data_IF_651217535968
#
_entry.id   IF_651217535968
#
_cell.length_a   1.000
_cell.length_b   1.000
_cell.length_c   1.000
_cell.angle_alpha   90.00
_cell.angle_beta   90.00
_cell.angle_gamma   90.00
#
_symmetry.space_group_name_H-M   'P 1'
#
loop_
_entity.id
_entity.type
_entity.pdbx_description
1 polymer ?
#
# COMPACT_ATOMS: atom_id res chain seq x y z
N UNK A 1 -7.06 19.32 7.47
CA UNK A 1 -6.50 18.25 7.25
C UNK A 1 -5.83 18.41 8.96
N UNK A 2 -5.53 16.98 9.40
CA UNK A 2 -5.23 17.00 10.76
C UNK A 2 -4.28 16.80 11.29
N UNK A 3 -3.00 17.50 11.51
CA UNK A 3 -1.64 17.58 11.55
C UNK A 3 -1.26 17.13 13.09
N UNK A 4 -0.69 16.01 13.22
CA UNK A 4 0.11 15.69 14.64
C UNK A 4 -1.16 15.32 16.20
N UNK A 5 -2.36 14.68 15.24
CA UNK A 5 -3.14 14.07 16.21
C UNK A 5 -2.09 12.35 16.62
N UNK A 6 -2.36 12.60 17.36
CA UNK A 6 -2.46 10.86 18.22
C UNK A 6 -2.45 9.81 17.48
N UNK A 7 -0.98 9.07 16.97
CA UNK A 7 -0.82 7.83 16.35
C UNK A 7 -1.96 6.50 17.19
N UNK A 8 -2.07 5.60 16.36
CA UNK A 8 -2.79 4.22 16.56
C UNK A 8 -1.85 3.22 17.06
N UNK A 9 -1.66 3.87 18.63
CA UNK A 9 -0.80 3.00 19.39
C UNK A 9 -1.56 2.37 20.30
N UNK A 10 -1.31 1.11 20.85
CA UNK A 10 -2.35 0.13 21.79
C UNK A 10 -1.56 -0.83 21.88
N UNK A 11 -1.27 -1.74 23.32
CA UNK A 11 -1.11 -2.82 24.10
C UNK A 11 -1.99 -3.51 24.18
N UNK A 12 -1.88 -4.78 24.07
CA UNK A 12 -3.20 -5.72 24.24
C UNK A 12 -2.79 -6.31 25.77
N UNK A 13 -4.01 -6.12 27.05
CA UNK A 13 -3.77 -6.57 28.19
C UNK A 13 -5.37 -7.48 28.16
N UNK A 14 -5.21 -7.68 29.60
CA UNK A 14 -6.39 -8.93 29.87
C UNK A 14 -7.22 -8.39 30.14
N UNK A 15 -7.54 -7.13 30.35
CA UNK A 15 -9.05 -6.49 30.72
C UNK A 15 -9.32 -5.74 29.11
N UNK A 16 -8.22 -5.15 28.27
CA UNK A 16 -9.04 -4.45 26.89
C UNK A 16 -7.33 -3.79 25.75
N UNK A 17 -7.45 -3.03 25.81
CA UNK A 17 -6.31 -2.16 24.92
C UNK A 17 -5.67 -1.02 26.07
N UNK A 18 -4.48 -1.30 26.30
CA UNK A 18 -3.87 0.24 27.21
C UNK A 18 -3.14 1.24 25.95
N UNK A 19 -3.42 2.43 25.61
CA UNK A 19 -2.90 3.38 25.00
C UNK A 19 -1.50 3.75 25.35
N UNK A 20 -0.47 3.51 23.91
CA UNK A 20 0.76 3.90 24.29
C UNK A 20 1.14 5.27 23.69
N UNK A 21 1.25 6.17 24.96
CA UNK A 21 1.29 7.81 24.72
C UNK A 21 2.61 8.12 23.18
N UNK A 22 1.31 8.86 22.51
CA UNK A 22 2.69 9.52 21.60
C UNK A 22 2.93 10.72 21.73
N UNK A 23 3.99 10.97 21.91
CA UNK A 23 4.88 12.27 22.79
C UNK A 23 5.84 12.93 21.51
N UNK A 24 5.82 12.62 20.42
CA UNK A 24 6.86 12.71 19.55
C UNK A 24 6.20 13.80 18.39
N UNK A 25 6.67 14.16 17.53
CA UNK A 25 6.27 15.34 16.92
C UNK A 25 5.57 14.79 15.00
N UNK A 26 5.20 15.92 13.65
CA UNK A 26 5.21 15.84 12.93
C UNK A 26 6.62 16.90 12.45
N UNK A 27 7.25 16.48 11.06
CA UNK A 27 8.21 18.01 10.96
C UNK A 27 7.68 17.42 9.31
N UNK A 28 7.31 19.08 8.88
CA UNK A 28 6.69 19.19 7.29
C UNK A 28 7.66 20.30 6.65
N UNK A 29 8.70 19.43 5.49
CA UNK A 29 9.65 20.28 4.98
C UNK A 29 8.88 21.47 3.98
N UNK A 30 10.01 22.00 2.96
CA UNK A 30 9.20 22.70 2.09
C UNK A 30 8.54 22.43 1.03
N UNK A 31 7.76 23.11 0.49
CA UNK A 31 6.89 23.07 -1.05
C UNK A 31 5.91 21.72 -0.45
N UNK A 32 5.57 21.49 0.70
CA UNK A 32 4.57 20.37 0.81
C UNK A 32 3.05 21.01 0.87
N UNK A 33 2.13 19.95 0.04
CA UNK A 33 0.80 20.07 -0.45
C UNK A 33 0.02 19.14 0.29
N UNK A 34 -1.11 19.67 1.40
CA UNK A 34 -2.09 18.61 1.84
C UNK A 34 -3.31 18.67 2.31
N UNK A 35 -3.83 18.21 1.03
CA UNK A 35 -5.40 17.94 1.04
C UNK A 35 -6.35 18.25 1.74
N UNK A 36 -7.67 18.18 1.24
CA UNK A 36 -8.56 18.31 3.16
C UNK A 36 -9.02 16.89 3.41
N UNK A 37 -9.26 17.24 4.92
CA UNK A 37 -9.26 15.61 5.20
C UNK A 37 -8.32 14.67 5.65
N UNK A 38 -7.27 15.14 5.26
CA UNK A 38 -5.93 14.37 5.73
C UNK A 38 -5.03 14.47 6.62
N UNK A 39 -4.96 12.93 7.63
CA UNK A 39 -4.54 13.45 8.41
C UNK A 39 -2.91 12.74 8.44
N UNK A 40 -2.24 13.44 9.52
CA UNK A 40 -0.58 13.29 9.30
C UNK A 40 -0.35 12.96 11.12
N UNK A 41 0.14 11.60 11.18
CA UNK A 41 -0.31 11.35 12.91
C UNK A 41 1.10 11.94 13.38
N UNK A 42 1.53 11.93 14.59
CA UNK A 42 2.76 12.27 15.53
C UNK A 42 3.08 11.43 15.67
N UNK A 43 4.73 11.19 15.51
CA UNK A 43 5.36 10.10 16.18
C UNK A 43 5.34 9.66 17.45
N UNK A 44 5.18 8.26 17.49
CA UNK A 44 5.26 7.68 19.27
C UNK A 44 6.51 8.04 19.69
N UNK A 45 7.67 8.66 19.52
CA UNK A 45 9.12 9.38 19.68
C UNK A 45 9.72 9.84 18.33
N UNK A 46 10.28 10.73 18.37
CA UNK A 46 10.63 11.44 17.34
C UNK A 46 10.27 12.46 16.57
N UNK A 47 10.07 11.70 15.10
CA UNK A 47 8.98 12.56 13.95
C UNK A 47 8.07 11.27 13.20
N UNK A 48 7.15 11.90 12.80
CA UNK A 48 6.84 11.74 11.69
C UNK A 48 7.59 12.74 10.20
N UNK A 49 8.16 11.96 9.17
CA UNK A 49 8.57 13.29 8.28
C UNK A 49 7.54 13.33 7.19
N UNK A 50 7.11 14.55 6.70
CA UNK A 50 6.85 14.59 5.09
C UNK A 50 8.10 15.53 4.77
N UNK A 51 8.33 15.21 3.96
CA UNK A 51 9.93 15.69 3.09
C UNK A 51 9.32 16.68 2.12
N UNK A 52 10.24 17.73 1.42
CA UNK A 52 10.44 18.31 0.45
C UNK A 52 9.20 18.11 -0.94
N UNK A 53 8.15 18.90 -1.28
CA UNK A 53 7.88 18.90 -2.36
C UNK A 53 6.87 17.90 -2.52
N UNK A 54 6.72 17.00 -1.60
CA UNK A 54 5.27 15.71 -1.38
C UNK A 54 3.99 16.95 -1.61
N UNK A 55 3.08 15.58 -2.41
CA UNK A 55 2.03 16.14 -2.39
C UNK A 55 1.02 14.75 -1.53
N UNK A 56 0.31 15.45 -1.35
CA UNK A 56 -0.56 14.92 -0.31
C UNK A 56 -1.90 15.16 -0.47
N UNK A 57 -3.01 14.44 -1.72
CA UNK A 57 -4.41 14.44 -1.62
C UNK A 57 -5.70 13.97 -0.74
N UNK A 58 -6.54 14.50 -1.22
CA UNK A 58 -7.77 14.38 0.04
C UNK A 58 -7.97 13.30 0.89
N UNK A 59 -7.96 13.33 2.15
CA UNK A 59 -8.51 11.76 2.76
C UNK A 59 -7.04 10.62 2.60
N UNK A 60 -5.86 11.41 3.05
CA UNK A 60 -4.72 10.39 2.97
C UNK A 60 -4.51 10.19 4.44
N UNK A 61 -4.23 8.84 5.06
CA UNK A 61 -3.61 8.76 6.00
C UNK A 61 -2.22 8.49 6.19
N UNK A 62 -1.27 9.57 6.69
CA UNK A 62 -0.16 9.37 7.03
C UNK A 62 -0.07 8.61 8.69
N UNK A 63 0.54 7.63 8.79
CA UNK A 63 0.40 7.12 10.01
C UNK A 63 1.72 7.07 11.42
N UNK A 64 2.47 7.36 12.00
CA UNK A 64 3.34 7.51 13.10
C UNK A 64 4.42 6.83 12.81
N UNK A 65 5.31 7.64 13.16
CA UNK A 65 6.74 6.57 12.57
C UNK A 65 7.21 6.50 11.24
N UNK A 66 6.28 7.47 10.47
CA UNK A 66 6.59 7.54 8.65
C UNK A 66 7.53 8.49 8.21
N UNK A 67 8.41 7.68 7.16
CA UNK A 67 8.83 8.71 6.26
C UNK A 67 8.94 8.68 5.23
N UNK A 68 8.07 9.87 4.42
CA UNK A 68 7.64 10.30 3.09
C UNK A 68 8.85 11.12 2.36
N UNK A 69 9.66 10.46 1.72
CA UNK A 69 10.29 10.78 0.42
C UNK A 69 9.98 12.03 -0.18
N UNK A 70 11.05 12.55 -0.28
CA UNK A 70 10.97 14.20 -1.40
C UNK A 70 10.17 13.90 -2.64
N UNK A 71 9.41 14.96 -2.65
CA UNK A 71 8.56 14.82 -4.42
C UNK A 71 7.56 13.78 -4.47
N UNK A 72 7.22 13.18 -3.62
CA UNK A 72 6.25 12.04 -3.63
C UNK A 72 5.10 12.42 -3.62
N UNK A 73 4.07 12.02 -5.10
CA UNK A 73 2.94 12.04 -4.39
C UNK A 73 1.89 11.61 -3.94
N UNK A 74 0.61 11.07 -3.44
CA UNK A 74 -0.72 10.57 -2.99
C UNK A 74 -1.50 10.56 -3.29
N UNK A 75 -2.05 9.90 -4.52
CA UNK A 75 -3.68 10.36 -4.85
C UNK A 75 -5.11 10.05 -3.52
N UNK A 76 -5.90 10.41 -4.02
CA UNK A 76 -6.71 10.51 -2.59
C UNK A 76 -7.34 8.90 -2.03
N UNK A 77 -7.57 9.06 -0.73
CA UNK A 77 -7.29 7.80 0.38
C UNK A 77 -6.28 6.65 0.49
N UNK A 78 -5.09 7.47 -0.19
CA UNK A 78 -4.02 6.09 0.02
C UNK A 78 -3.85 5.94 1.38
N UNK A 79 -3.49 5.28 2.25
CA UNK A 79 -3.33 4.74 3.73
C UNK A 79 -1.91 4.41 3.64
N UNK A 80 -0.92 4.78 4.67
CA UNK A 80 0.15 4.52 5.29
C UNK A 80 0.68 3.85 6.42
N UNK A 81 1.14 3.01 6.69
CA UNK A 81 0.56 2.32 7.96
C UNK A 81 2.31 2.75 8.50
N UNK A 82 2.08 2.37 9.83
CA UNK A 82 3.15 3.22 11.06
C UNK A 82 4.15 2.35 10.30
N UNK A 83 5.59 3.45 10.82
CA UNK A 83 6.78 2.92 10.86
C UNK A 83 6.89 2.53 9.47
N UNK A 84 6.64 2.87 8.67
CA UNK A 84 6.59 2.75 7.05
C UNK A 84 7.75 3.89 6.48
N UNK A 85 8.46 3.68 5.68
CA UNK A 85 9.11 4.39 4.70
C UNK A 85 9.42 4.38 3.71
N UNK A 86 8.84 5.36 2.98
CA UNK A 86 8.52 5.78 1.70
C UNK A 86 9.72 6.34 0.55
N UNK A 87 10.34 6.28 -0.48
CA UNK A 87 11.48 6.81 -1.22
C UNK A 87 10.58 7.83 -1.89
N UNK A 88 11.69 8.58 -2.61
CA UNK A 88 11.82 10.08 -3.51
C UNK A 88 10.95 9.40 -4.69
N UNK A 89 10.24 10.47 -5.07
CA UNK A 89 9.59 10.40 -5.82
C UNK A 89 8.69 9.12 -6.48
N UNK A 90 8.05 8.54 -5.58
CA UNK A 90 7.27 7.75 -5.57
C UNK A 90 5.71 8.04 -6.42
N UNK A 91 5.05 7.72 -6.93
CA UNK A 91 3.59 8.12 -7.58
C UNK A 91 2.81 6.79 -6.82
N UNK A 92 1.77 6.95 -6.14
CA UNK A 92 0.71 6.10 -5.23
C UNK A 92 -1.07 6.63 -5.97
N UNK A 93 -1.21 5.51 -6.99
CA UNK A 93 -2.40 5.83 -7.35
C UNK A 93 -3.65 5.96 -6.01
N UNK A 94 -5.36 6.50 -6.14
CA UNK A 94 -5.85 6.31 -5.08
C UNK A 94 -6.18 5.11 -4.67
N UNK A 95 -6.32 4.93 -3.36
CA UNK A 95 -6.56 3.94 -2.80
C UNK A 95 -5.62 2.93 -2.61
N UNK A 96 -4.48 3.38 -2.34
CA UNK A 96 -3.08 2.55 -2.31
C UNK A 96 -3.45 2.44 -0.63
N UNK A 97 -2.88 1.30 -0.09
CA UNK A 97 -2.77 0.76 1.38
C UNK A 97 -1.19 0.07 1.08
N UNK A 98 -0.26 0.52 2.24
CA UNK A 98 0.84 -0.04 2.66
C UNK A 98 0.80 -0.61 3.97
N UNK A 99 1.33 -2.08 4.05
CA UNK A 99 1.18 -2.06 5.51
C UNK A 99 2.79 -1.69 6.45
N UNK A 100 2.63 -1.66 7.48
CA UNK A 100 3.51 -1.14 8.52
C UNK A 100 4.68 -1.77 8.40
N UNK A 101 6.14 -0.93 8.83
CA UNK A 101 7.28 -1.84 8.91
C UNK A 101 8.22 -2.12 7.97
N UNK A 102 7.73 -1.45 6.54
CA UNK A 102 8.26 -1.44 5.23
C UNK A 102 8.85 -0.45 4.66
N UNK A 103 9.72 -0.67 3.83
CA UNK A 103 10.52 0.42 2.98
C UNK A 103 10.10 0.01 1.68
N UNK A 104 9.48 1.14 0.92
CA UNK A 104 9.29 1.56 -0.66
C UNK A 104 10.72 2.25 -1.06
N UNK A 105 11.34 1.40 -2.15
CA UNK A 105 12.46 2.19 -2.76
C UNK A 105 11.52 3.31 -3.03
N UNK A 106 13.04 4.39 -3.67
CA UNK A 106 12.63 5.48 -4.79
C UNK A 106 11.80 5.04 -5.95
N UNK A 107 11.17 6.22 -6.58
CA UNK A 107 10.55 5.55 -8.28
C UNK A 107 9.73 4.74 -8.11
N UNK A 108 8.82 4.44 -7.24
CA UNK A 108 7.95 3.40 -6.93
C UNK A 108 6.86 4.34 -7.73
N UNK A 109 6.16 3.21 -8.79
CA UNK A 109 4.65 3.15 -8.94
C UNK A 109 3.56 2.16 -8.71
N UNK A 110 2.58 3.25 -8.02
CA UNK A 110 1.58 1.94 -7.34
C UNK A 110 0.19 2.39 -8.26
N UNK A 111 -0.36 1.98 -8.82
CA UNK A 111 -1.54 1.75 -9.50
C UNK A 111 -2.55 2.12 -8.14
N UNK A 112 -3.93 2.16 -8.60
CA UNK A 112 -5.05 2.51 -7.73
C UNK A 112 -5.69 0.98 -6.87
N UNK A 113 -5.95 1.49 -6.09
CA UNK A 113 -6.38 0.11 -4.92
C UNK A 113 -5.33 -0.74 -4.94
N UNK A 114 -4.11 -0.60 -5.15
CA UNK A 114 -2.83 -1.85 -4.64
C UNK A 114 -2.81 -2.02 -2.90
N UNK A 115 -2.61 -3.46 -2.33
CA UNK A 115 -2.34 -3.53 -1.42
C UNK A 115 -1.43 -4.10 -1.29
N UNK A 116 -0.15 -3.26 -0.53
CA UNK A 116 1.38 -3.63 -0.49
C UNK A 116 1.88 -4.73 0.80
N UNK A 117 1.73 -5.46 1.01
CA UNK A 117 2.16 -5.89 2.05
C UNK A 117 3.59 -6.46 2.85
N UNK A 118 4.70 -5.98 1.61
CA UNK A 118 5.64 -6.33 2.22
C UNK A 118 6.70 -5.36 1.22
N UNK A 119 8.24 -5.10 1.40
CA UNK A 119 9.19 -3.61 1.01
C UNK A 119 8.87 -4.01 -0.79
N UNK A 120 9.19 -2.66 -1.44
CA UNK A 120 9.57 -2.88 -2.38
C UNK A 120 10.71 -2.02 -3.16
N UNK A 121 11.34 -2.39 -4.42
CA UNK A 121 12.33 -2.01 -5.18
C UNK A 121 12.39 -0.84 -5.24
N UNK A 122 13.51 0.20 -5.54
CA UNK A 122 12.94 1.54 -6.49
C UNK A 122 13.06 0.96 -7.56
N UNK A 123 12.15 1.76 -8.58
CA UNK A 123 11.84 1.97 -9.77
C UNK A 123 10.63 0.88 -10.17
N UNK A 124 10.28 -0.32 -9.08
CA UNK A 124 9.07 -0.98 -9.62
C UNK A 124 7.74 -0.55 -9.73
N UNK A 125 6.96 -0.53 -10.74
CA UNK A 125 5.86 -0.59 -11.24
C UNK A 125 4.81 -1.79 -10.75
N UNK A 126 3.42 -1.28 -10.31
CA UNK A 126 2.82 -2.26 -9.67
C UNK A 126 1.39 -2.20 -9.91
N UNK A 127 0.56 -3.08 -9.71
CA UNK A 127 -0.41 -2.99 -9.03
C UNK A 127 -0.66 -4.30 -8.74
N UNK A 128 -2.38 -3.75 -8.24
CA UNK A 128 -3.13 -4.85 -7.73
C UNK A 128 -2.94 -6.01 -6.15
N UNK A 129 -3.54 -6.07 -5.68
CA UNK A 129 -3.36 -6.69 -4.19
C UNK A 129 -3.51 -8.48 -4.36
N UNK A 130 -2.39 -9.11 -3.80
CA UNK A 130 -1.15 -8.76 -3.77
C UNK A 130 -0.69 -7.81 -5.02
N UNK A 131 0.29 -6.63 -5.15
CA UNK A 131 0.82 -6.05 -6.09
C UNK A 131 1.53 -6.93 -6.99
N UNK A 132 1.52 -7.41 -8.41
CA UNK A 132 2.23 -7.70 -9.21
C UNK A 132 2.41 -6.81 -10.35
N UNK A 133 3.65 -6.93 -11.35
CA UNK A 133 3.67 -6.08 -12.13
C UNK A 133 3.02 -5.54 -13.38
N UNK A 134 3.22 -4.76 -13.79
CA UNK A 134 1.67 -4.40 -14.48
C UNK A 134 1.10 -4.79 -15.49
N UNK A 135 2.01 -5.45 -16.10
CA UNK A 135 1.92 -5.70 -17.68
C UNK A 135 0.99 -7.54 -17.51
N UNK A 136 2.35 -8.21 -16.30
CA UNK A 136 1.45 -9.57 -15.43
C UNK A 136 0.15 -9.39 -15.06
N UNK A 137 -0.31 -8.19 -14.37
CA UNK A 137 -1.65 -8.15 -14.03
C UNK A 137 -2.66 -7.77 -15.08
N UNK A 138 -2.72 -6.68 -15.86
CA UNK A 138 -3.50 -6.72 -16.91
C UNK A 138 -4.04 -8.45 -17.38
N UNK A 139 -2.55 -9.41 -17.95
CA UNK A 139 -2.33 -10.09 -18.50
C UNK A 139 -3.36 -11.08 -17.70
N UNK A 140 -3.26 -11.13 -16.69
CA UNK A 140 -4.05 -12.11 -15.46
C UNK A 140 -5.50 -11.67 -15.72
N UNK A 141 -5.85 -10.20 -15.55
CA UNK A 141 -7.10 -9.98 -15.47
C UNK A 141 -7.83 -10.09 -16.96
N UNK A 142 -7.26 -10.43 -18.22
CA UNK A 142 -7.83 -11.21 -19.13
C UNK A 142 -8.43 -12.41 -19.13
N UNK A 143 -7.75 -12.99 -18.58
CA UNK A 143 -7.85 -14.45 -18.48
C UNK A 143 -9.03 -14.67 -17.03
N UNK A 144 -8.77 -14.37 -16.11
CA UNK A 144 -9.77 -14.11 -14.78
C UNK A 144 -10.99 -14.46 -15.28
N UNK A 145 -11.78 -13.69 -16.42
CA UNK A 145 -13.07 -13.69 -16.89
C UNK A 145 -13.46 -14.70 -17.53
N UNK A 146 -12.32 -16.13 -17.95
CA UNK A 146 -12.34 -16.72 -18.67
C UNK A 146 -12.12 -18.11 -18.21
N UNK A 147 -11.85 -17.68 -16.56
CA UNK A 147 -11.48 -19.35 -15.87
C UNK A 147 -12.64 -19.79 -15.48
N UNK A 148 -14.10 -20.00 -15.30
CA UNK A 148 -14.63 -20.76 -15.29
C UNK A 148 -15.02 -21.74 -16.46
N UNK A 149 -14.70 -20.96 -17.95
CA UNK A 149 -14.53 -21.64 -19.21
C UNK A 149 -13.42 -22.61 -18.71
N UNK A 150 -12.44 -22.43 -18.72
CA UNK A 150 -11.01 -22.93 -18.61
C UNK A 150 -10.94 -24.03 -18.13
N UNK A 151 -11.92 -23.93 -16.77
CA UNK A 151 -12.07 -24.98 -15.33
C UNK A 151 -12.45 -26.16 -15.93
N UNK A 152 -13.65 -25.82 -16.85
CA UNK A 152 -14.77 -26.73 -17.56
C UNK A 152 -14.17 -27.68 -18.78
N UNK A 153 -13.37 -26.64 -19.49
CA UNK A 153 -12.04 -27.39 -20.95
C UNK A 153 -11.10 -28.74 -20.01
N UNK A 154 -10.76 -27.62 -18.95
CA UNK A 154 -9.70 -29.11 -17.96
C UNK A 154 -9.84 -30.18 -17.70
N UNK A 155 -11.22 -30.21 -16.91
CA UNK A 155 -12.19 -31.26 -16.80
C UNK A 155 -12.37 -32.20 -17.82
N UNK A 156 -13.14 -31.61 -18.89
CA UNK A 156 -13.60 -32.50 -20.02
C UNK A 156 -12.18 -33.00 -20.80
N UNK A 157 -10.81 -32.38 -20.97
CA UNK A 157 -9.63 -32.90 -21.44
C UNK A 157 -9.31 -33.96 -20.36
N UNK A 158 -9.71 -33.85 -19.23
CA UNK A 158 -9.01 -34.65 -17.86
C UNK A 158 -9.99 -36.23 -17.91
N UNK A 159 -11.04 -35.88 -18.27
CA UNK A 159 -12.12 -37.29 -19.01
C UNK A 159 -11.53 -38.42 -20.10
N UNK A 160 -11.42 -37.41 -21.08
CA UNK A 160 -10.93 -37.87 -22.57
C UNK A 160 -9.60 -38.51 -22.53
N UNK A 161 -8.62 -37.92 -21.54
CA UNK A 161 -7.29 -38.46 -21.25
C UNK A 161 -7.50 -40.08 -20.54
N UNK A 162 -8.21 -39.82 -19.28
CA UNK A 162 -8.99 -41.21 -19.06
C UNK A 162 -9.55 -42.30 -19.49
N UNK A 163 -10.58 -41.63 -20.03
CA UNK A 163 -11.05 -42.67 -21.56
C UNK A 163 -9.73 -43.57 -22.67
N UNK A 164 -8.62 -42.57 -23.06
CA UNK A 164 -7.57 -42.78 -24.18
C UNK A 164 -6.71 -43.38 -23.32
N UNK A 165 -6.62 -43.40 -21.63
CA UNK A 165 -5.94 -44.44 -21.08
C UNK A 165 -6.87 -46.03 -20.88
N UNK A 166 -7.61 -46.16 -20.59
CA UNK A 166 -9.01 -47.29 -20.49
C UNK A 166 -8.58 -47.95 -21.56
N UNK A 167 -8.49 -47.76 -22.85
CA UNK A 167 -8.68 -47.88 -24.37
C UNK A 167 -7.42 -48.38 -24.77
N UNK A 168 -6.43 -48.75 -24.30
CA UNK A 168 -5.20 -49.39 -24.31
C UNK A 168 -4.58 -50.64 -22.91
#
# INVERSE_FOLDING_TARGET
CVIGADGFGFAPGPDGYDKIPQIGIVTIEDDVEIGANTCVDRSTMGSTYVRKGVKLDNMVQIAHNTDIGANTVMSAQVGVAGSTKVGEWCMFGGQVGLAGHITIGDKVFLGAQSGVPGSLKSGQQLIGTPPMEQRAYFKSQAIFRRLPEMYKELNDLKKQIEELKKNK
#
